data_IF_660232909539
#
_entry.id   IF_660232909539
#
_cell.length_a   1.000
_cell.length_b   1.000
_cell.length_c   1.000
_cell.angle_alpha   90.00
_cell.angle_beta   90.00
_cell.angle_gamma   90.00
#
_symmetry.space_group_name_H-M   'P 1'
#
loop_
_entity.id
_entity.type
_entity.pdbx_description
1 polymer ?
#
# COMPACT_ATOMS: atom_id res chain seq x y z
N UNK A 1 3.92 -17.79 18.47
CA UNK A 1 4.31 -16.83 18.76
C UNK A 1 5.57 -16.10 18.19
N UNK A 2 6.00 -16.48 16.80
CA UNK A 2 6.99 -16.17 15.60
C UNK A 2 6.17 -15.18 14.73
N UNK A 3 4.33 -15.64 14.28
CA UNK A 3 3.58 -14.57 13.76
C UNK A 3 3.24 -13.04 14.32
N UNK A 4 3.09 -13.08 15.19
CA UNK A 4 2.72 -11.53 15.98
C UNK A 4 4.18 -10.89 15.88
N UNK A 5 5.45 -11.22 16.33
CA UNK A 5 6.73 -10.70 15.92
C UNK A 5 6.41 -10.65 14.16
N UNK A 6 6.35 -10.91 13.11
CA UNK A 6 6.39 -11.15 11.83
C UNK A 6 5.53 -9.84 11.77
N UNK A 7 4.42 -9.78 12.64
CA UNK A 7 2.88 -8.59 12.05
C UNK A 7 3.60 -7.45 12.77
N UNK A 8 4.58 -7.24 14.07
CA UNK A 8 4.78 -6.53 14.40
C UNK A 8 6.25 -5.73 13.74
N UNK A 9 6.69 -6.09 13.05
CA UNK A 9 8.03 -6.30 11.93
C UNK A 9 7.46 -5.90 10.84
N UNK A 10 6.25 -5.95 10.34
CA UNK A 10 5.37 -5.29 8.72
C UNK A 10 4.85 -4.05 9.19
N UNK A 11 4.27 -4.06 10.22
CA UNK A 11 4.10 -2.82 10.66
C UNK A 11 4.90 -1.67 11.34
N UNK A 12 6.46 -1.85 11.49
CA UNK A 12 7.08 -1.24 12.18
C UNK A 12 7.50 0.13 10.96
N UNK A 13 7.32 0.33 9.55
CA UNK A 13 6.91 1.21 9.14
C UNK A 13 5.75 2.18 9.29
N UNK A 14 4.97 1.68 9.67
CA UNK A 14 3.89 2.25 10.29
C UNK A 14 3.41 2.73 11.68
N UNK A 15 4.81 2.45 12.43
CA UNK A 15 4.57 3.02 13.70
C UNK A 15 6.25 4.24 13.82
N UNK A 16 6.37 5.03 12.52
CA UNK A 16 7.19 6.23 12.81
C UNK A 16 6.43 7.09 13.26
N UNK A 17 6.85 7.21 15.14
CA UNK A 17 5.98 8.47 16.22
C UNK A 17 5.80 9.57 15.57
N UNK A 18 6.99 10.27 14.56
CA UNK A 18 6.74 11.44 14.29
C UNK A 18 5.70 11.58 13.13
N UNK A 19 5.36 10.76 12.10
CA UNK A 19 4.64 10.80 11.30
C UNK A 19 2.72 11.12 12.01
N UNK A 20 2.87 9.92 12.92
CA UNK A 20 1.58 10.09 13.83
C UNK A 20 1.32 11.35 14.38
N UNK A 21 2.11 11.86 15.03
CA UNK A 21 2.29 13.29 15.68
C UNK A 21 2.08 14.21 14.79
N UNK A 22 2.67 14.12 13.36
CA UNK A 22 2.32 14.92 12.36
C UNK A 22 0.90 14.93 12.01
N UNK A 23 0.31 13.76 11.80
CA UNK A 23 -0.86 13.17 11.66
C UNK A 23 -1.77 13.55 12.66
N UNK A 24 -1.67 13.78 13.79
CA UNK A 24 -2.40 13.84 15.24
C UNK A 24 -2.43 15.36 15.41
N UNK A 25 -1.59 16.63 14.62
CA UNK A 25 -1.59 17.62 14.98
C UNK A 25 -1.85 18.58 13.80
N UNK A 26 -2.17 17.68 12.53
CA UNK A 26 -2.42 18.15 11.23
C UNK A 26 -4.00 17.84 11.59
N UNK A 27 -4.19 16.65 12.15
CA UNK A 27 -5.92 16.28 12.32
C UNK A 27 -6.49 17.37 13.33
N UNK A 28 -5.74 17.91 14.52
CA UNK A 28 -6.09 18.59 15.42
C UNK A 28 -6.46 20.32 14.78
N UNK A 29 -5.50 20.85 14.14
CA UNK A 29 -5.44 21.76 13.12
C UNK A 29 -7.08 21.53 12.05
N UNK A 30 -6.52 20.50 10.93
CA UNK A 30 -8.15 20.91 10.41
C UNK A 30 -9.50 20.84 11.71
N UNK A 31 -9.52 19.78 12.57
CA UNK A 31 -10.82 20.09 13.30
C UNK A 31 -11.36 21.38 13.58
N UNK A 32 -10.41 22.37 14.13
CA UNK A 32 -10.57 23.87 14.36
C UNK A 32 -10.29 24.36 13.13
N UNK A 33 -10.21 24.36 11.98
CA UNK A 33 -10.65 25.07 11.12
C UNK A 33 -11.76 24.79 9.93
N UNK A 34 -11.85 23.25 9.84
CA UNK A 34 -13.04 22.68 9.29
C UNK A 34 -13.31 21.66 9.59
N UNK A 35 -14.40 20.99 10.64
CA UNK A 35 -14.55 19.51 10.57
C UNK A 35 -15.22 18.69 9.33
N UNK A 36 -16.04 19.42 8.99
CA UNK A 36 -16.48 18.23 7.55
C UNK A 36 -14.89 18.35 6.54
N UNK A 37 -14.54 19.23 6.19
CA UNK A 37 -13.41 18.60 5.30
C UNK A 37 -12.82 18.12 5.80
N UNK A 38 -12.46 18.15 6.95
CA UNK A 38 -10.94 17.28 7.49
C UNK A 38 -11.52 15.81 7.59
N UNK A 39 -12.91 15.59 8.14
CA UNK A 39 -13.56 14.01 7.78
C UNK A 39 -13.54 13.26 6.96
N UNK A 40 -13.94 14.61 5.62
CA UNK A 40 -13.90 14.15 4.38
C UNK A 40 -13.00 13.45 4.21
N UNK A 41 -11.44 14.51 3.98
CA UNK A 41 -10.00 13.81 3.25
C UNK A 41 -9.88 12.43 4.25
N UNK A 42 -9.86 12.32 5.32
CA UNK A 42 -9.90 11.16 6.42
C UNK A 42 -10.26 10.25 5.77
N UNK A 43 -11.65 10.26 5.48
CA UNK A 43 -12.81 9.13 4.93
C UNK A 43 -12.06 8.83 3.60
N UNK A 44 -11.88 9.89 2.45
CA UNK A 44 -10.93 9.31 1.10
C UNK A 44 -9.84 8.66 1.53
N UNK A 45 -8.19 9.41 2.37
CA UNK A 45 -7.74 8.31 2.80
C UNK A 45 -7.93 7.29 3.33
N UNK A 46 -8.61 6.76 3.89
CA UNK A 46 -9.20 5.18 4.37
C UNK A 46 -9.38 4.56 3.27
N UNK A 47 -10.60 5.48 2.62
CA UNK A 47 -10.69 4.65 1.60
C UNK A 47 -10.00 4.05 0.43
N UNK A 48 -8.78 4.81 -0.12
CA UNK A 48 -7.89 4.60 -0.94
C UNK A 48 -6.90 3.56 -0.54
N UNK A 49 -6.32 4.01 0.98
CA UNK A 49 -5.58 3.12 1.83
C UNK A 49 -6.18 1.46 2.04
N UNK A 50 -7.51 1.56 1.98
CA UNK A 50 -8.47 0.44 2.22
C UNK A 50 -8.33 -0.72 1.06
N UNK A 51 -8.55 0.07 0.08
CA UNK A 51 -8.62 -0.31 -1.98
C UNK A 51 -7.10 -0.76 -2.10
N UNK A 52 -5.75 0.05 -1.80
CA UNK A 52 -4.67 -0.19 -1.87
C UNK A 52 -4.18 -1.50 -1.26
N UNK A 53 -5.09 -2.02 -0.27
CA UNK A 53 -4.51 -3.24 0.52
C UNK A 53 -5.40 -3.93 -0.38
N UNK A 54 -6.40 -4.01 -0.41
CA UNK A 54 -7.49 -4.96 -1.30
C UNK A 54 -6.73 -5.41 -2.71
N UNK A 55 -6.66 -4.33 -3.17
CA UNK A 55 -5.51 -4.51 -4.50
C UNK A 55 -4.23 -5.96 -4.58
N UNK A 56 -3.72 -5.28 -3.09
CA UNK A 56 -2.59 -5.80 -2.76
C UNK A 56 -2.86 -7.58 -2.53
N UNK A 57 -3.70 -7.75 -2.10
CA UNK A 57 -4.03 -9.08 -1.53
C UNK A 57 -4.95 -10.08 -2.46
N UNK A 58 -5.32 -9.32 -3.50
CA UNK A 58 -5.79 -9.75 -4.50
C UNK A 58 -4.77 -10.15 -5.31
N UNK A 59 -3.84 -9.40 -5.95
CA UNK A 59 -2.49 -9.93 -6.80
C UNK A 59 -2.16 -11.10 -6.04
N UNK A 60 -1.91 -11.34 -4.60
CA UNK A 60 -1.06 -11.84 -4.20
C UNK A 60 -1.96 -13.36 -4.26
N UNK A 61 -3.06 -13.29 -4.37
CA UNK A 61 -4.24 -14.55 -4.50
C UNK A 61 -3.89 -14.76 -5.39
N UNK A 62 -3.71 -14.58 -6.95
CA UNK A 62 -3.86 -14.53 -8.58
C UNK A 62 -2.62 -14.52 -8.46
N UNK A 63 -1.50 -14.32 -8.08
CA UNK A 63 -0.15 -14.70 -8.81
C UNK A 63 1.04 -15.79 -7.42
N UNK A 64 0.63 -16.41 -6.77
CA UNK A 64 1.08 -16.85 -5.15
C UNK A 64 2.42 -17.42 -5.39
N UNK A 65 2.77 -17.79 -6.74
CA UNK A 65 4.29 -18.77 -6.65
C UNK A 65 5.35 -16.96 -7.27
N UNK A 66 5.05 -15.73 -7.46
CA UNK A 66 5.84 -15.41 -8.15
C UNK A 66 6.70 -14.28 -6.89
N UNK A 67 7.98 -15.15 -7.18
CA UNK A 67 9.07 -14.39 -5.76
C UNK A 67 9.40 -13.24 -6.36
N UNK A 68 8.53 -11.78 -6.13
CA UNK A 68 8.96 -10.34 -6.26
C UNK A 68 10.27 -10.44 -5.92
N UNK A 69 11.11 -10.77 -4.80
CA UNK A 69 12.30 -10.20 -4.33
C UNK A 69 13.69 -11.00 -5.56
N UNK A 70 13.57 -12.57 -5.85
CA UNK A 70 14.11 -12.50 -6.35
C UNK A 70 13.97 -11.84 -7.89
N UNK A 71 12.82 -11.78 -8.46
CA UNK A 71 12.89 -11.04 -9.85
C UNK A 71 13.78 -9.27 -9.73
N UNK A 72 13.04 -8.87 -8.52
CA UNK A 72 13.56 -7.23 -8.67
C UNK A 72 15.32 -7.43 -8.05
N UNK A 73 15.85 -8.25 -6.91
CA UNK A 73 17.30 -8.39 -7.39
C UNK A 73 17.86 -8.95 -8.93
N UNK A 74 17.03 -9.70 -9.55
CA UNK A 74 17.74 -10.44 -10.86
C UNK A 74 17.85 -9.25 -11.41
N UNK A 75 16.96 -8.37 -11.84
CA UNK A 75 16.29 -7.41 -12.48
C UNK A 75 17.41 -6.06 -12.16
N UNK A 76 17.54 -5.87 -10.92
CA UNK A 76 18.66 -4.98 -10.76
C UNK A 76 20.19 -5.21 -10.90
N UNK A 77 20.44 -6.43 -10.05
CA UNK A 77 22.23 -6.74 -10.22
C UNK A 77 22.33 -7.27 -11.57
N UNK A 78 21.63 -8.40 -11.81
CA UNK A 78 22.03 -8.88 -12.82
C UNK A 78 21.45 -8.68 -14.65
N UNK A 79 21.37 -7.29 -14.50
CA UNK A 79 20.76 -6.36 -15.32
C UNK A 79 19.79 -7.51 -16.18
N UNK A 80 18.90 -8.46 -15.97
CA UNK A 80 18.26 -9.03 -16.93
C UNK A 80 16.73 -8.71 -17.33
N UNK A 81 16.68 -7.95 -18.13
CA UNK A 81 15.56 -7.70 -18.97
C UNK A 81 14.18 -8.28 -18.60
N UNK A 82 14.17 -9.83 -18.88
CA UNK A 82 13.06 -10.46 -18.76
C UNK A 82 12.50 -10.56 -17.08
N UNK A 83 13.38 -9.91 -15.86
CA UNK A 83 13.06 -10.34 -14.50
C UNK A 83 12.15 -8.92 -14.27
N UNK A 84 12.75 -7.82 -14.99
CA UNK A 84 12.40 -6.38 -14.87
C UNK A 84 11.13 -6.40 -15.70
N UNK A 85 10.84 -7.05 -16.87
CA UNK A 85 9.61 -7.00 -17.66
C UNK A 85 8.43 -7.44 -16.26
N UNK A 86 8.86 -9.27 -15.90
CA UNK A 86 7.54 -9.42 -15.35
C UNK A 86 7.12 -8.50 -13.90
N UNK A 87 8.24 -7.96 -12.94
CA UNK A 87 8.08 -7.16 -12.51
C UNK A 87 7.18 -5.86 -12.63
N UNK A 88 7.50 -5.53 -13.64
CA UNK A 88 6.33 -4.34 -14.59
C UNK A 88 4.87 -4.94 -15.21
N UNK A 89 5.11 -6.49 -15.17
CA UNK A 89 4.03 -6.97 -15.61
C UNK A 89 2.82 -6.85 -14.17
N UNK A 90 3.75 -7.50 -13.41
CA UNK A 90 2.94 -7.40 -11.76
C UNK A 90 2.42 -5.86 -11.40
N UNK A 91 3.22 -5.24 -11.29
CA UNK A 91 2.76 -3.64 -10.84
C UNK A 91 1.65 -3.39 -11.68
N UNK A 92 1.84 -3.27 -13.27
CA UNK A 92 0.85 -2.95 -13.98
C UNK A 92 -0.40 -3.36 -13.36
N UNK A 93 -0.50 -5.05 -13.66
CA UNK A 93 -1.68 -5.84 -12.83
C UNK A 93 -2.35 -5.49 -11.83
N UNK A 94 -1.41 -4.84 -10.56
CA UNK A 94 -1.77 -4.08 -9.20
C UNK A 94 -2.68 -2.92 -9.56
N UNK A 95 -2.13 -1.65 -10.36
CA UNK A 95 -2.38 -0.59 -10.85
C UNK A 95 -3.99 -1.01 -11.27
N UNK A 96 -4.23 -2.02 -12.65
CA UNK A 96 -5.43 -2.67 -13.16
C UNK A 96 -6.72 -2.52 -12.02
N UNK A 97 -5.85 -3.43 -10.88
CA UNK A 97 -6.93 -3.91 -10.24
C UNK A 97 -7.81 -2.86 -9.06
N UNK A 98 -6.17 -2.30 -8.65
CA UNK A 98 -6.53 -0.56 -7.86
C UNK A 98 -7.31 0.38 -8.64
N UNK A 99 -7.53 0.70 -10.11
CA UNK A 99 -8.27 1.21 -10.97
C UNK A 99 -9.33 0.75 -10.84
N UNK A 100 -9.75 -0.82 -11.41
CA UNK A 100 -11.30 -1.71 -10.94
C UNK A 100 -11.79 -1.34 -9.61
N UNK A 101 -11.06 -1.92 -8.46
CA UNK A 101 -11.61 -0.96 -6.93
C UNK A 101 -12.25 0.23 -6.98
N UNK A 102 -11.08 0.81 -7.24
CA UNK A 102 -11.38 2.24 -7.09
C UNK A 102 -13.21 2.94 -7.81
N UNK A 103 -12.90 2.26 -8.89
CA UNK A 103 -13.88 2.69 -10.02
C UNK A 103 -15.67 1.89 -9.32
N UNK A 104 -15.24 0.70 -8.80
CA UNK A 104 -16.37 -0.02 -8.89
C UNK A 104 -17.24 0.92 -6.78
N UNK A 105 -15.84 1.14 -5.77
CA UNK A 105 -16.46 1.59 -4.64
C UNK A 105 -16.97 2.58 -4.60
N UNK A 106 -16.61 3.79 -5.68
CA UNK A 106 -17.59 4.98 -6.14
C UNK A 106 -19.07 4.94 -6.02
#
# INVERSE_FOLDING_TARGET
MSLLKKLIATLRPFYDFRALLLLALCLGIGMLVDPAATLGLAGHLAYVIGMTGGALMLTKILMPYLQLNVHVWSALEERNVAAALVVLARTVLLLGILALLVIWGK
#
